data_IF_466527134020
#
_entry.id   IF_466527134020
#
_cell.length_a   1.000
_cell.length_b   1.000
_cell.length_c   1.000
_cell.angle_alpha   90.00
_cell.angle_beta   90.00
_cell.angle_gamma   90.00
#
_symmetry.space_group_name_H-M   'P 1'
#
loop_
_entity.id
_entity.type
_entity.pdbx_description
1 polymer ?
#
# COMPACT_ATOMS: atom_id res chain seq x y z
N UNK A 1 3.70 10.32 0.78
CA UNK A 1 4.05 9.28 1.24
C UNK A 1 5.55 9.03 1.56
N UNK A 2 5.71 8.63 2.43
CA UNK A 2 7.57 8.30 2.92
C UNK A 2 7.23 7.42 3.91
N UNK A 3 8.65 6.11 3.54
CA UNK A 3 8.34 5.17 4.10
C UNK A 3 9.76 5.56 4.58
N UNK A 4 9.64 5.01 6.24
CA UNK A 4 10.49 4.75 7.31
C UNK A 4 11.11 3.69 7.41
N UNK A 5 12.16 3.00 6.83
CA UNK A 5 13.02 2.28 7.13
C UNK A 5 13.07 1.45 8.49
N UNK A 6 13.41 2.66 9.34
CA UNK A 6 13.50 2.25 10.58
C UNK A 6 12.40 1.89 11.60
N UNK A 7 11.50 2.77 11.35
CA UNK A 7 9.94 1.83 12.09
C UNK A 7 9.53 1.09 11.25
N UNK A 8 9.60 0.96 10.41
CA UNK A 8 9.04 -0.29 9.28
C UNK A 8 7.81 0.33 8.96
N UNK A 9 7.55 1.78 8.77
CA UNK A 9 5.88 2.43 8.50
C UNK A 9 5.70 3.35 7.69
N UNK A 10 5.24 3.36 6.88
CA UNK A 10 4.24 4.02 5.58
C UNK A 10 3.79 5.25 6.48
N UNK A 11 4.18 6.71 6.01
CA UNK A 11 3.78 7.78 6.61
C UNK A 11 2.42 8.17 5.74
N UNK A 12 2.03 8.27 5.43
CA UNK A 12 0.57 9.10 4.96
C UNK A 12 0.42 10.50 5.54
N UNK A 13 0.36 11.76 5.02
CA UNK A 13 0.26 13.06 5.23
C UNK A 13 -0.36 14.04 4.15
N UNK A 14 -1.42 14.58 5.11
CA UNK A 14 -2.77 15.40 4.49
C UNK A 14 -2.28 16.80 5.10
N UNK A 15 -1.86 17.72 4.11
CA UNK A 15 -2.15 19.58 4.74
C UNK A 15 -3.13 20.06 4.55
N UNK A 16 -3.96 20.50 5.43
CA UNK A 16 -4.94 20.84 5.93
C UNK A 16 -4.95 22.29 5.21
N UNK A 17 -3.35 22.81 5.16
CA UNK A 17 -3.52 24.54 5.00
C UNK A 17 -3.08 24.50 3.47
N UNK A 18 -3.46 23.54 2.47
CA UNK A 18 -3.50 23.52 1.48
C UNK A 18 -5.18 22.95 0.59
N UNK A 19 -5.76 22.07 1.46
CA UNK A 19 -7.07 21.96 1.83
C UNK A 19 -8.26 23.00 1.16
N UNK A 20 -8.88 22.86 0.37
CA UNK A 20 -10.35 23.53 -0.24
C UNK A 20 -11.29 23.12 0.56
N UNK A 21 -11.45 22.19 1.36
CA UNK A 21 -12.49 21.59 1.78
C UNK A 21 -13.61 21.21 0.92
N UNK A 22 -13.15 21.09 -0.30
CA UNK A 22 -14.22 20.17 -1.34
C UNK A 22 -14.58 18.76 -1.48
N UNK A 23 -14.67 18.06 -0.50
CA UNK A 23 -15.20 16.91 0.34
C UNK A 23 -14.61 15.82 -0.93
N UNK A 24 -13.96 15.87 -1.71
CA UNK A 24 -14.01 14.90 -3.10
C UNK A 24 -13.42 13.88 -2.22
N UNK A 25 -12.19 13.90 -1.70
CA UNK A 25 -11.69 12.68 -0.87
C UNK A 25 -12.62 11.91 0.12
N UNK A 26 -13.49 11.95 0.15
CA UNK A 26 -14.39 11.75 1.30
C UNK A 26 -15.38 10.95 0.10
N UNK A 27 -15.99 11.59 -0.72
CA UNK A 27 -16.62 10.92 -2.15
C UNK A 27 -16.17 9.98 -2.85
N UNK A 28 -14.80 9.85 -2.89
CA UNK A 28 -14.33 8.97 -4.10
C UNK A 28 -13.98 7.72 -3.03
N UNK A 29 -13.03 7.88 -1.84
CA UNK A 29 -13.09 6.81 -0.62
C UNK A 29 -13.61 5.43 -0.94
N UNK A 30 -13.25 4.42 -1.44
CA UNK A 30 -13.97 3.28 -1.63
C UNK A 30 -14.18 2.63 0.10
N UNK A 31 -13.40 2.68 0.92
CA UNK A 31 -13.31 2.46 2.05
C UNK A 31 -13.90 3.41 3.26
N UNK A 32 -13.99 4.30 2.69
CA UNK A 32 -15.06 5.86 3.01
C UNK A 32 -13.95 5.90 4.69
N UNK A 33 -12.23 5.97 4.25
CA UNK A 33 -11.48 6.17 5.53
C UNK A 33 -11.19 7.25 5.93
N UNK A 34 -11.67 8.42 5.23
CA UNK A 34 -11.81 9.94 5.38
C UNK A 34 -12.89 10.48 5.27
N UNK A 35 -13.50 11.26 6.01
CA UNK A 35 -14.79 11.79 6.14
C UNK A 35 -14.48 13.70 6.59
N UNK A 36 -14.99 14.28 6.20
CA UNK A 36 -15.44 16.18 6.54
C UNK A 36 -15.72 16.23 8.04
N UNK A 37 -15.07 16.28 8.71
CA UNK A 37 -15.43 16.90 10.36
C UNK A 37 -16.27 17.88 10.29
N UNK A 38 -16.64 18.36 11.14
CA UNK A 38 -17.79 19.67 11.65
C UNK A 38 -17.04 20.62 12.86
N UNK A 39 -15.89 20.22 12.55
CA UNK A 39 -14.77 20.92 13.03
C UNK A 39 -13.92 22.16 12.57
N UNK A 40 -14.29 23.07 12.58
CA UNK A 40 -14.25 24.35 12.40
C UNK A 40 -13.08 25.70 12.46
N UNK A 41 -12.54 25.11 13.58
CA UNK A 41 -11.38 26.22 14.72
C UNK A 41 -10.17 25.34 14.45
N UNK A 42 -9.57 25.52 13.13
CA UNK A 42 -8.32 24.84 12.66
C UNK A 42 -7.11 25.96 12.30
N UNK A 43 -7.76 27.28 13.61
CA UNK A 43 -6.27 28.25 13.36
C UNK A 43 -5.22 27.51 13.99
N UNK A 44 -3.99 27.19 13.43
CA UNK A 44 -2.84 27.07 14.30
C UNK A 44 -1.60 28.21 14.17
N UNK A 45 -0.35 28.51 14.53
CA UNK A 45 0.42 29.60 15.07
C UNK A 45 1.30 29.17 14.11
N UNK A 46 1.87 27.60 13.74
CA UNK A 46 2.75 27.34 12.74
C UNK A 46 2.41 26.53 11.58
N UNK A 47 3.30 26.47 10.25
CA UNK A 47 2.50 25.73 9.24
C UNK A 47 2.45 24.20 9.14
N UNK A 48 3.73 23.53 10.23
CA UNK A 48 3.71 22.72 10.10
C UNK A 48 2.49 21.86 10.90
N UNK A 49 1.77 22.70 11.55
CA UNK A 49 0.37 22.34 12.39
C UNK A 49 -0.21 21.86 11.71
N UNK A 50 -0.44 22.28 10.58
CA UNK A 50 -1.88 21.66 9.61
C UNK A 50 -1.31 20.64 9.10
N UNK A 51 -0.36 20.08 9.20
CA UNK A 51 0.36 18.36 8.73
C UNK A 51 -0.26 17.19 9.41
N UNK A 52 -1.71 16.71 8.78
CA UNK A 52 -2.10 15.13 9.56
C UNK A 52 -1.04 14.47 9.36
N UNK A 53 -1.12 13.74 9.51
CA UNK A 53 -0.43 11.90 9.56
C UNK A 53 -0.94 11.17 9.99
N UNK A 54 -0.47 9.98 9.47
CA UNK A 54 -1.16 8.15 9.94
C UNK A 54 0.10 7.53 9.26
N UNK A 55 0.48 6.60 10.48
CA UNK A 55 1.46 5.35 9.82
C UNK A 55 0.77 4.59 9.90
N UNK A 56 1.44 3.72 8.69
CA UNK A 56 1.03 2.63 8.44
C UNK A 56 2.23 1.36 8.46
N UNK A 57 1.89 0.09 9.35
CA UNK A 57 2.86 -0.97 8.88
C UNK A 57 3.04 -1.43 7.35
N UNK A 58 4.16 -1.65 7.40
CA UNK A 58 4.45 -2.15 6.01
C UNK A 58 4.59 -3.78 5.87
N UNK A 59 4.19 -4.16 5.08
CA UNK A 59 4.50 -5.73 4.89
C UNK A 59 5.89 -6.10 3.81
N UNK A 60 6.53 -7.32 4.07
CA UNK A 60 7.64 -7.20 3.59
C UNK A 60 7.51 -8.31 2.64
N UNK A 61 8.07 -8.48 1.49
CA UNK A 61 7.63 -9.58 1.05
C UNK A 61 8.29 -10.97 1.73
N UNK A 62 7.28 -12.04 1.50
CA UNK A 62 8.19 -13.03 2.17
C UNK A 62 9.38 -13.97 1.10
N UNK A 63 9.04 -13.69 0.31
CA UNK A 63 10.37 -14.46 -0.42
C UNK A 63 11.92 -13.76 -0.68
N UNK A 64 11.80 -11.98 -0.76
CA UNK A 64 12.77 -11.38 -0.52
C UNK A 64 12.89 -10.46 0.31
N UNK A 65 12.25 -10.32 1.40
CA UNK A 65 12.33 -9.60 2.91
C UNK A 65 11.81 -7.63 2.29
N UNK A 66 12.31 -7.47 1.05
CA UNK A 66 11.84 -6.42 0.82
C UNK A 66 10.44 -5.68 1.18
N UNK A 67 10.58 -4.52 1.72
CA UNK A 67 9.34 -3.82 1.36
C UNK A 67 8.55 -3.24 0.64
N UNK A 68 7.23 -3.08 0.37
CA UNK A 68 6.57 -3.58 -0.68
C UNK A 68 5.24 -2.73 -0.37
N UNK A 69 4.31 -2.67 0.35
CA UNK A 69 2.81 -2.56 0.54
C UNK A 69 2.10 -2.48 1.39
N UNK A 70 1.87 -1.94 2.22
CA UNK A 70 0.86 -1.52 3.73
C UNK A 70 -0.09 -2.64 4.13
N UNK A 71 0.43 -3.50 5.02
CA UNK A 71 -0.17 -4.59 6.10
C UNK A 71 -1.46 -4.42 5.93
N UNK A 72 -2.34 -3.74 6.06
CA UNK A 72 -3.75 -3.31 5.95
C UNK A 72 -4.48 -3.66 4.84
N UNK A 73 -3.75 -3.25 3.65
CA UNK A 73 -4.52 -3.00 2.32
C UNK A 73 -4.23 -4.47 1.63
N UNK A 74 -3.54 -5.65 1.99
CA UNK A 74 -2.99 -6.45 1.92
C UNK A 74 -4.22 -7.59 2.83
N UNK A 75 -4.80 -7.11 3.92
CA UNK A 75 -5.86 -8.07 4.88
C UNK A 75 -7.31 -7.02 4.40
N UNK A 76 -7.12 -6.05 3.66
CA UNK A 76 -8.22 -5.87 3.09
C UNK A 76 -8.51 -6.48 1.64
N UNK A 77 -7.65 -6.63 1.11
CA UNK A 77 -7.79 -7.47 -0.45
C UNK A 77 -7.95 -9.15 0.27
N UNK A 78 -7.82 -9.57 1.47
CA UNK A 78 -8.51 -10.56 1.59
C UNK A 78 -9.84 -10.95 2.23
N UNK A 79 -9.78 -9.85 3.09
CA UNK A 79 -11.89 -9.67 3.62
C UNK A 79 -12.39 -9.34 2.60
N UNK A 80 -11.59 -8.75 1.47
CA UNK A 80 -12.88 -8.67 -0.01
C UNK A 80 -13.00 -9.57 -0.54
N UNK A 81 -12.32 -10.62 -0.57
CA UNK A 81 -12.38 -11.75 -1.83
C UNK A 81 -13.57 -12.41 -0.48
N UNK A 82 -13.23 -12.52 0.98
CA UNK A 82 -14.33 -13.39 1.53
C UNK A 82 -15.46 -13.02 1.39
N UNK A 83 -15.57 -11.34 1.74
CA UNK A 83 -17.10 -10.95 1.33
C UNK A 83 -17.94 -11.13 -0.09
N UNK A 84 -17.03 -11.38 -0.92
CA UNK A 84 -17.28 -11.56 -2.20
C UNK A 84 -17.37 -13.44 -2.73
N UNK A 85 -17.92 -14.25 -1.62
CA UNK A 85 -18.38 -15.69 -1.17
C UNK A 85 -16.78 -16.64 -1.69
N UNK A 86 -15.45 -16.04 -1.26
CA UNK A 86 -14.44 -16.87 -0.96
C UNK A 86 -14.23 -17.04 0.37
N UNK A 87 -14.36 -18.24 0.32
CA UNK A 87 -14.46 -18.90 1.89
C UNK A 87 -12.87 -20.02 2.00
N UNK A 88 -11.82 -19.40 0.61
CA UNK A 88 -10.75 -19.69 1.18
C UNK A 88 -9.82 -18.46 0.68
N UNK A 89 -10.23 -17.09 1.19
CA UNK A 89 -9.67 -15.78 0.15
C UNK A 89 -8.40 -16.16 1.68
N UNK A 90 -8.49 -16.22 2.90
CA UNK A 90 -7.12 -16.35 3.45
C UNK A 90 -6.17 -17.28 2.93
N UNK A 91 -6.31 -18.40 2.40
CA UNK A 91 -5.46 -19.23 1.54
C UNK A 91 -4.04 -18.48 0.47
N UNK A 92 -4.86 -17.42 -0.02
CA UNK A 92 -4.01 -15.85 -1.04
C UNK A 92 -3.13 -15.96 0.12
N UNK A 93 -2.83 -15.75 0.83
CA UNK A 93 -1.97 -14.85 2.11
C UNK A 93 -1.17 -15.22 1.50
N UNK A 94 0.10 -15.55 1.54
CA UNK A 94 1.81 -16.02 1.19
C UNK A 94 1.37 -15.24 -0.29
N UNK A 95 0.88 -15.78 -1.46
CA UNK A 95 0.70 -14.51 -2.43
C UNK A 95 0.58 -13.26 -2.29
N UNK A 96 -0.52 -13.17 -1.25
CA UNK A 96 -0.25 -11.52 -1.41
C UNK A 96 0.47 -10.76 -0.71
N UNK A 97 1.43 -11.39 0.11
CA UNK A 97 2.62 -11.20 0.78
C UNK A 97 3.92 -11.01 0.29
N UNK A 98 3.80 -11.77 -1.29
CA UNK A 98 4.71 -11.66 -1.70
C UNK A 98 4.47 -10.13 -2.92
N UNK A 99 6.20 -9.25 -2.80
CA UNK A 99 6.08 -8.87 -4.06
C UNK A 99 6.00 -8.45 -5.36
N UNK A 100 5.16 -8.20 -6.42
CA UNK A 100 5.24 -7.82 -7.74
C UNK A 100 6.17 -8.51 -8.15
N UNK A 101 7.47 -8.20 -7.95
CA UNK A 101 8.38 -8.73 -8.42
C UNK A 101 8.79 -10.18 -8.71
N UNK A 102 8.93 -10.41 -7.44
CA UNK A 102 9.07 -12.01 -6.92
C UNK A 102 7.32 -13.03 -7.31
N UNK A 103 6.63 -12.45 -7.43
CA UNK A 103 5.22 -13.19 -8.19
C UNK A 103 5.34 -13.64 -9.56
N UNK A 104 5.71 -11.97 -10.36
CA UNK A 104 6.15 -12.31 -11.52
C UNK A 104 7.78 -13.40 -11.75
N UNK A 105 8.74 -13.04 -11.34
CA UNK A 105 9.50 -14.53 -11.65
C UNK A 105 9.00 -15.74 -10.95
N UNK A 106 8.01 -16.12 -10.13
CA UNK A 106 7.55 -17.40 -9.86
C UNK A 106 6.47 -17.80 -11.13
N UNK A 107 5.83 -16.82 -11.89
CA UNK A 107 5.14 -17.12 -12.92
C UNK A 107 5.53 -17.59 -14.20
N UNK A 108 6.55 -16.94 -14.40
CA UNK A 108 7.48 -17.53 -15.11
C UNK A 108 7.53 -18.97 -15.38
N UNK A 109 7.70 -19.42 -16.59
CA UNK A 109 7.19 -21.09 -16.53
C UNK A 109 8.89 -21.29 -16.65
N UNK A 110 9.70 -22.15 -16.26
CA UNK A 110 10.89 -23.06 -15.87
C UNK A 110 11.67 -22.34 -17.48
N UNK A 111 11.35 -23.10 -18.51
CA UNK A 111 11.84 -22.73 -20.09
C UNK A 111 11.97 -20.80 -20.11
N UNK A 112 11.15 -19.71 -19.81
CA UNK A 112 10.93 -18.66 -20.11
C UNK A 112 12.13 -17.77 -18.72
N UNK A 113 12.46 -18.38 -17.99
CA UNK A 113 13.22 -17.91 -16.88
C UNK A 113 14.61 -18.11 -17.54
N UNK A 114 14.63 -18.82 -18.25
CA UNK A 114 16.37 -19.49 -18.94
C UNK A 114 16.60 -18.68 -20.26
N UNK A 115 15.49 -18.30 -21.06
CA UNK A 115 15.77 -17.47 -22.32
C UNK A 115 15.49 -15.87 -21.65
N UNK A 116 15.26 -15.13 -20.64
CA UNK A 116 15.30 -14.05 -19.94
C UNK A 116 16.65 -14.14 -19.58
N UNK A 117 17.34 -14.94 -18.87
CA UNK A 117 18.72 -14.93 -17.77
C UNK A 117 19.61 -14.99 -19.11
N UNK A 118 19.16 -15.57 -20.39
CA UNK A 118 20.42 -15.48 -21.26
C UNK A 118 20.46 -13.91 -22.01
N UNK A 119 19.18 -13.71 -22.46
CA UNK A 119 19.04 -12.20 -22.83
C UNK A 119 19.71 -11.62 -22.41
N UNK A 120 19.50 -11.32 -20.73
CA UNK A 120 20.14 -10.04 -19.79
C UNK A 120 21.47 -10.61 -19.85
N UNK A 121 22.30 -11.80 -19.92
CA UNK A 121 24.02 -12.13 -20.76
C UNK A 121 24.22 -11.09 -21.82
N UNK A 122 23.26 -11.27 -22.61
CA UNK A 122 23.91 -11.10 -23.94
C UNK A 122 23.75 -9.25 -24.03
N UNK A 123 23.10 -8.92 -23.28
CA UNK A 123 22.83 -7.21 -22.94
C UNK A 123 24.09 -6.90 -22.22
N UNK A 124 25.47 -7.41 -21.86
CA UNK A 124 25.89 -6.47 -20.91
C UNK A 124 27.45 -6.56 -21.73
#
# INVERSE_FOLDING_TARGET
METDLVTHQLAWQFNLGRCIFCGRCEEVCPTAAIKLSQEYELAVWKKEDFLQQSRFDICRCRACARPFAVQKEIDYAIALLEHNGDTRAELHRESFETCPECKRQKCLVPSDRIELTRHMREAS
#
